data_IF_445801663707
#
_entry.id   IF_445801663707
#
_cell.length_a   1.000
_cell.length_b   1.000
_cell.length_c   1.000
_cell.angle_alpha   90.00
_cell.angle_beta   90.00
_cell.angle_gamma   90.00
#
_symmetry.space_group_name_H-M   'P 1'
#
loop_
_entity.id
_entity.type
_entity.pdbx_description
1 polymer ?
#
# COMPACT_ATOMS: atom_id res chain seq x y z
N UNK A 1 10.09 -11.37 -3.99
CA UNK A 1 9.01 -10.82 -3.97
C UNK A 1 8.28 -10.80 -5.23
N UNK A 2 7.35 -11.31 -5.95
CA UNK A 2 7.40 -10.83 -7.33
C UNK A 2 6.48 -9.77 -7.73
N UNK A 3 7.31 -9.12 -8.82
CA UNK A 3 6.99 -7.34 -9.30
C UNK A 3 6.48 -8.00 -10.34
N UNK A 4 5.35 -7.37 -10.93
CA UNK A 4 4.70 -7.07 -12.41
C UNK A 4 5.65 -6.36 -13.49
N UNK A 5 5.69 -7.32 -14.44
CA UNK A 5 6.19 -6.76 -15.54
C UNK A 5 5.36 -5.48 -16.43
N UNK A 6 5.97 -5.20 -17.07
CA UNK A 6 5.24 -4.64 -18.45
C UNK A 6 4.10 -5.66 -19.24
N UNK A 7 4.78 -6.58 -19.09
CA UNK A 7 3.46 -7.63 -19.79
C UNK A 7 2.14 -7.80 -18.75
N UNK A 8 2.03 -7.53 -17.70
CA UNK A 8 1.01 -7.85 -16.53
C UNK A 8 0.37 -6.39 -16.85
N UNK A 9 0.55 -5.54 -17.68
CA UNK A 9 -0.16 -4.04 -17.25
C UNK A 9 -1.77 -4.01 -17.39
N UNK A 10 -2.12 -4.82 -18.27
CA UNK A 10 -3.73 -5.13 -18.93
C UNK A 10 -4.67 -5.96 -17.57
N UNK A 11 -3.61 -7.01 -17.22
CA UNK A 11 -4.40 -8.04 -16.19
C UNK A 11 -4.46 -7.25 -15.00
N UNK A 12 -3.50 -6.47 -14.70
CA UNK A 12 -2.98 -5.37 -13.32
C UNK A 12 -3.94 -4.58 -13.63
N UNK A 13 -4.38 -3.37 -15.09
CA UNK A 13 -5.26 -2.82 -15.10
C UNK A 13 -6.45 -3.49 -15.03
N UNK A 14 -7.29 -4.51 -15.07
CA UNK A 14 -8.59 -5.13 -15.22
C UNK A 14 -8.35 -5.70 -13.64
N UNK A 15 -7.69 -5.60 -12.61
CA UNK A 15 -8.26 -6.25 -11.79
C UNK A 15 -8.39 -4.60 -10.70
N UNK A 16 -7.82 -3.71 -11.25
CA UNK A 16 -8.33 -2.29 -10.72
C UNK A 16 -9.66 -1.62 -11.12
N UNK A 17 -10.02 -1.85 -12.57
CA UNK A 17 -11.23 -1.92 -13.09
C UNK A 17 -12.19 -2.68 -12.09
N UNK A 18 -12.30 -3.46 -10.89
CA UNK A 18 -13.45 -4.27 -10.56
C UNK A 18 -13.40 -3.61 -9.76
N UNK A 19 -12.82 -2.90 -9.41
CA UNK A 19 -12.95 -2.15 -8.05
C UNK A 19 -13.32 -0.16 -8.31
N UNK A 20 -14.25 -0.13 -9.98
CA UNK A 20 -14.14 1.25 -10.14
C UNK A 20 -15.25 2.09 -9.87
N UNK A 21 -16.24 1.68 -8.62
CA UNK A 21 -16.99 1.96 -7.78
C UNK A 21 -15.91 2.79 -6.95
N UNK A 22 -14.75 2.41 -6.23
CA UNK A 22 -14.44 2.88 -5.03
C UNK A 22 -13.04 3.83 -5.91
N UNK A 23 -12.23 3.04 -7.13
CA UNK A 23 -11.52 4.13 -7.81
C UNK A 23 -12.33 4.36 -9.03
N UNK A 24 -13.00 5.47 -8.92
CA UNK A 24 -13.50 5.64 -10.64
C UNK A 24 -12.77 6.70 -11.93
N UNK A 25 -11.64 6.98 -10.99
CA UNK A 25 -10.54 7.36 -12.06
C UNK A 25 -9.22 6.85 -11.40
N UNK A 26 -9.34 5.43 -12.19
CA UNK A 26 -8.13 4.86 -12.69
C UNK A 26 -6.99 5.50 -12.80
N UNK A 27 -5.83 6.00 -12.34
CA UNK A 27 -4.55 6.67 -13.08
C UNK A 27 -3.95 5.85 -14.26
N UNK A 28 -4.04 5.46 -15.19
CA UNK A 28 -3.51 4.33 -15.91
C UNK A 28 -2.22 4.57 -16.35
N UNK A 29 -1.33 5.98 -16.61
CA UNK A 29 -0.57 6.37 -16.61
C UNK A 29 0.33 6.30 -15.35
N UNK A 30 -0.15 6.41 -14.17
CA UNK A 30 0.61 6.27 -12.54
C UNK A 30 0.92 4.71 -12.62
N UNK A 31 -0.10 4.11 -12.71
CA UNK A 31 0.25 2.66 -12.56
C UNK A 31 1.42 1.92 -13.68
N UNK A 32 2.02 2.36 -14.81
CA UNK A 32 2.78 2.13 -15.71
C UNK A 32 4.07 1.95 -15.34
N UNK A 33 3.84 3.75 -14.60
CA UNK A 33 5.50 4.40 -13.92
C UNK A 33 5.66 3.41 -12.96
N UNK A 34 4.88 3.31 -11.91
CA UNK A 34 4.75 2.03 -11.29
C UNK A 34 5.14 0.57 -11.45
N UNK A 35 4.53 -0.22 -12.74
CA UNK A 35 5.34 -1.30 -13.06
C UNK A 35 7.14 -0.83 -13.49
N UNK A 36 7.17 -0.06 -14.20
CA UNK A 36 8.44 0.55 -14.87
C UNK A 36 9.36 0.40 -14.18
N UNK A 37 9.17 1.48 -13.15
CA UNK A 37 9.95 1.38 -11.75
C UNK A 37 10.34 0.60 -10.98
N UNK A 38 9.58 -0.59 -11.11
CA UNK A 38 9.56 -1.86 -10.45
C UNK A 38 9.05 -1.44 -8.95
N UNK A 39 8.22 -0.71 -8.47
CA UNK A 39 7.35 -0.23 -7.32
C UNK A 39 5.90 -0.73 -7.44
N UNK A 40 5.63 -1.79 -7.82
CA UNK A 40 4.49 -2.82 -8.18
C UNK A 40 4.18 -4.22 -7.86
N UNK A 41 3.82 -4.86 -7.08
CA UNK A 41 4.15 -6.42 -6.72
C UNK A 41 2.71 -6.46 -7.58
N UNK A 42 2.96 -7.52 -8.06
CA UNK A 42 2.15 -8.71 -8.60
C UNK A 42 1.80 -10.18 -8.17
N UNK A 43 0.82 -10.70 -7.39
CA UNK A 43 0.87 -12.16 -6.66
C UNK A 43 0.27 -12.53 -6.91
N UNK A 44 0.02 -14.11 -7.23
CA UNK A 44 -1.85 -14.61 -6.69
C UNK A 44 -3.23 -13.57 -6.57
N UNK A 45 -2.95 -13.14 -7.82
CA UNK A 45 -4.19 -11.84 -7.78
C UNK A 45 -3.94 -10.67 -7.40
N UNK A 46 -3.28 -10.11 -6.02
CA UNK A 46 -2.83 -9.38 -5.33
C UNK A 46 -2.32 -8.57 -5.98
N UNK A 47 -2.36 -7.05 -6.17
CA UNK A 47 -1.44 -5.89 -6.61
C UNK A 47 -1.59 -4.91 -5.14
N UNK A 48 -0.13 -4.48 -5.40
CA UNK A 48 0.23 -3.50 -4.23
C UNK A 48 1.57 -2.67 -5.20
N UNK A 49 1.09 -1.30 -5.12
CA UNK A 49 1.64 -0.28 -5.44
C UNK A 49 2.59 0.55 -4.32
N UNK A 50 3.48 0.83 -4.26
CA UNK A 50 4.35 1.85 -3.28
C UNK A 50 5.54 1.87 -3.97
N UNK A 51 6.05 2.86 -2.79
CA UNK A 51 7.94 3.73 -2.88
C UNK A 51 8.02 4.13 -1.48
N UNK A 52 9.54 4.50 -2.12
CA UNK A 52 9.82 4.70 -0.77
C UNK A 52 10.46 6.23 -1.02
N UNK A 53 10.73 6.63 0.31
CA UNK A 53 11.51 8.11 1.01
C UNK A 53 12.72 7.84 0.61
N UNK A 54 13.10 9.04 -0.58
CA UNK A 54 14.40 9.29 -0.28
C UNK A 54 14.96 10.09 0.94
N UNK A 55 13.62 11.08 1.34
CA UNK A 55 14.42 11.73 2.36
C UNK A 55 12.72 11.64 3.61
N UNK A 56 12.87 12.27 4.70
CA UNK A 56 11.61 12.40 5.38
C UNK A 56 10.37 13.39 4.86
N UNK A 57 9.31 12.83 5.18
CA UNK A 57 7.87 13.50 4.48
C UNK A 57 6.90 13.50 4.80
N UNK A 58 6.16 14.35 5.31
CA UNK A 58 5.25 14.76 6.22
C UNK A 58 4.05 13.46 5.04
N UNK A 59 3.05 13.33 6.38
CA UNK A 59 1.88 12.34 5.79
C UNK A 59 0.93 12.96 6.67
N UNK A 60 0.08 13.94 6.76
CA UNK A 60 -1.04 14.65 7.22
C UNK A 60 -0.50 14.88 8.23
N UNK A 61 -0.87 14.42 9.52
CA UNK A 61 0.17 15.41 10.89
C UNK A 61 1.19 14.68 11.45
N UNK A 62 1.44 13.61 10.86
CA UNK A 62 2.99 12.58 10.73
C UNK A 62 4.07 13.16 9.78
N UNK A 63 4.93 12.55 10.51
CA UNK A 63 6.50 12.66 9.38
C UNK A 63 6.91 11.10 8.84
N UNK A 64 6.83 10.68 7.72
CA UNK A 64 7.80 9.33 7.65
C UNK A 64 8.86 9.85 7.71
N UNK A 65 10.55 8.83 7.78
CA UNK A 65 11.43 8.87 7.98
C UNK A 65 11.73 8.41 6.31
N UNK A 66 13.15 8.64 6.46
CA UNK A 66 14.36 8.43 5.32
C UNK A 66 13.97 7.06 5.13
N UNK A 67 14.07 6.69 4.08
CA UNK A 67 13.78 5.42 3.23
C UNK A 67 12.75 4.47 3.86
N UNK A 68 12.12 4.92 4.53
CA UNK A 68 10.55 4.19 5.20
C UNK A 68 9.67 4.16 3.05
N UNK A 69 9.08 3.10 4.03
CA UNK A 69 8.25 2.68 2.16
C UNK A 69 6.74 3.44 2.36
N UNK A 70 6.24 4.07 1.54
CA UNK A 70 5.17 4.19 1.68
C UNK A 70 3.42 3.64 0.81
N UNK A 71 3.07 2.79 0.95
CA UNK A 71 2.32 1.80 0.45
C UNK A 71 1.13 2.70 -0.06
N UNK A 72 1.14 2.70 -1.50
CA UNK A 72 -0.46 3.38 -2.07
C UNK A 72 -1.74 2.96 -2.15
N UNK A 73 -1.69 1.74 -2.53
CA UNK A 73 -2.93 0.71 -3.36
C UNK A 73 -2.58 -0.77 -2.63
N UNK A 74 -3.46 -1.24 -2.32
CA UNK A 74 -3.26 -2.83 -2.38
C UNK A 74 -4.70 -3.47 -2.96
N UNK A 75 -4.58 -4.14 -3.87
CA UNK A 75 -5.91 -4.62 -4.20
C UNK A 75 -6.28 -6.21 -5.22
N UNK A 76 -7.41 -6.54 -4.43
CA UNK A 76 -7.22 -8.20 -4.94
C UNK A 76 -7.82 -8.45 -6.04
N UNK A 77 -7.73 -9.48 -6.75
CA UNK A 77 -8.61 -10.05 -7.90
C UNK A 77 -9.69 -10.97 -7.00
N UNK A 78 -11.05 -10.26 -7.48
CA UNK A 78 -11.75 -10.89 -6.38
C UNK A 78 -12.73 -12.32 -7.25
N UNK A 79 -11.70 -12.50 -8.34
CA UNK A 79 -12.40 -14.03 -8.62
C UNK A 79 -11.39 -15.03 -8.45
N UNK A 80 -10.03 -14.96 -7.41
CA UNK A 80 -9.09 -15.57 -6.90
C UNK A 80 -9.57 -15.68 -5.53
N UNK A 81 -9.29 -16.66 -4.42
CA UNK A 81 -9.75 -17.42 -3.95
C UNK A 81 -8.22 -17.30 -2.95
N UNK A 82 -7.59 -16.29 -2.81
CA UNK A 82 -5.78 -16.12 -2.38
C UNK A 82 -6.19 -14.88 -1.22
N UNK A 83 -5.38 -14.90 -0.35
CA UNK A 83 -4.93 -13.94 1.05
C UNK A 83 -4.39 -12.93 0.62
N UNK A 84 -5.01 -12.07 0.79
CA UNK A 84 -4.27 -10.72 0.96
C UNK A 84 -3.24 -10.29 1.99
N UNK A 85 -3.50 -10.76 3.23
CA UNK A 85 -3.17 -10.99 4.26
C UNK A 85 -1.59 -11.43 4.22
N UNK A 86 -2.21 -12.71 4.15
CA UNK A 86 -0.71 -13.24 3.48
C UNK A 86 0.09 -12.70 2.40
N UNK A 87 0.34 -12.24 1.55
CA UNK A 87 1.16 -11.28 0.44
C UNK A 87 1.22 -9.70 1.10
N UNK A 88 0.58 -9.12 1.84
CA UNK A 88 0.84 -8.35 2.60
C UNK A 88 2.14 -8.62 3.28
N UNK A 89 1.31 -9.02 4.64
CA UNK A 89 2.64 -9.69 5.12
C UNK A 89 4.24 -9.94 4.55
N UNK A 90 4.03 -11.01 3.40
CA UNK A 90 5.23 -11.04 2.35
C UNK A 90 5.95 -9.66 2.01
N UNK A 91 5.02 -8.55 1.97
CA UNK A 91 5.50 -7.13 1.37
C UNK A 91 5.79 -6.67 2.56
N UNK A 92 5.79 -6.25 4.00
CA UNK A 92 6.07 -5.72 5.07
C UNK A 92 7.87 -6.75 4.88
N UNK A 93 8.31 -7.58 5.32
CA UNK A 93 9.44 -8.26 4.55
C UNK A 93 10.08 -8.42 3.95
N UNK A 94 9.86 -7.84 2.69
CA UNK A 94 10.31 -7.93 1.79
C UNK A 94 11.12 -6.35 1.63
N UNK A 95 9.87 -5.04 2.41
CA UNK A 95 10.57 -3.61 2.15
C UNK A 95 11.30 -3.37 3.22
N UNK A 96 11.62 -4.17 4.43
CA UNK A 96 12.74 -4.36 5.47
C UNK A 96 12.40 -2.28 5.56
N UNK A 97 11.88 -2.12 6.01
CA UNK A 97 11.19 -0.51 6.55
C UNK A 97 10.40 -0.70 7.38
N UNK A 98 9.96 0.41 8.20
CA UNK A 98 8.66 0.95 8.70
C UNK A 98 7.89 1.32 7.04
N UNK A 99 6.32 1.12 6.98
CA UNK A 99 5.62 1.38 5.94
C UNK A 99 4.29 1.61 6.77
N UNK A 100 4.31 2.47 5.77
CA UNK A 100 2.65 3.84 6.01
C UNK A 100 2.28 4.07 4.88
N UNK A 101 0.78 3.93 5.16
CA UNK A 101 -0.46 4.35 4.40
C UNK A 101 -1.17 5.30 4.80
N UNK A 102 -2.15 5.69 3.90
CA UNK A 102 -3.48 7.18 4.49
C UNK A 102 -4.28 6.56 4.02
N UNK A 103 -5.92 6.27 4.50
CA UNK A 103 -6.90 5.79 3.90
C UNK A 103 -7.95 6.50 4.31
N UNK A 104 -8.72 6.41 3.27
CA UNK A 104 -10.59 7.34 3.82
C UNK A 104 -11.24 6.95 4.87
N UNK A 105 -11.11 7.63 6.44
CA UNK A 105 -11.91 7.66 7.42
C UNK A 105 -13.09 6.64 7.15
N UNK A 106 -13.59 6.65 6.68
CA UNK A 106 -15.26 6.12 5.99
C UNK A 106 -14.97 4.72 5.48
N UNK A 107 -13.71 4.40 5.26
CA UNK A 107 -13.27 3.05 4.78
C UNK A 107 -13.15 2.00 5.99
N UNK A 108 -13.98 1.44 6.25
CA UNK A 108 -14.27 0.75 7.71
C UNK A 108 -13.41 -0.51 7.15
N UNK A 109 -13.67 -1.29 6.22
CA UNK A 109 -13.29 -2.66 5.99
C UNK A 109 -12.07 -2.64 5.48
N UNK A 110 -11.47 -1.13 5.09
CA UNK A 110 -9.81 -1.82 5.13
C UNK A 110 -9.02 -1.01 6.06
N UNK A 111 -9.75 -0.59 6.82
CA UNK A 111 -8.90 -0.15 8.13
C UNK A 111 -8.66 -1.41 8.73
N UNK A 112 -10.33 -2.24 9.09
CA UNK A 112 -10.04 -3.34 9.69
C UNK A 112 -9.08 -4.05 9.62
N UNK A 113 -8.76 -4.34 7.92
CA UNK A 113 -7.93 -5.19 7.39
C UNK A 113 -5.96 -4.63 7.72
N UNK A 114 -6.40 -3.62 7.50
CA UNK A 114 -4.57 -2.70 8.01
C UNK A 114 -4.50 -3.53 9.42
N UNK A 115 -5.47 -3.20 10.52
CA UNK A 115 -5.35 -3.55 11.78
C UNK A 115 -4.82 -4.67 12.09
N UNK A 116 -5.71 -5.65 11.54
CA UNK A 116 -5.25 -7.02 11.79
C UNK A 116 -4.38 -7.24 11.13
N UNK A 117 -3.86 -6.82 10.37
CA UNK A 117 -2.18 -7.19 9.39
C UNK A 117 -1.27 -6.10 10.59
N UNK A 118 -1.44 -6.07 11.33
CA UNK A 118 -0.26 -5.25 12.85
C UNK A 118 -0.24 -4.27 12.17
N UNK A 119 -0.65 -2.96 11.57
CA UNK A 119 -0.76 -1.25 11.27
C UNK A 119 -1.40 -1.38 12.31
N UNK A 120 -1.16 0.36 13.07
CA UNK A 120 -1.68 1.19 13.73
C UNK A 120 -1.66 2.59 13.02
N UNK A 121 -3.13 3.15 13.95
CA UNK A 121 -3.35 4.31 13.71
C UNK A 121 -2.42 5.11 14.34
N UNK A 122 -1.83 6.40 13.31
CA UNK A 122 -0.93 7.09 13.98
C UNK A 122 -0.99 8.19 13.75
N UNK A 123 -1.65 9.06 12.60
CA UNK A 123 -2.33 10.34 12.26
C UNK A 123 -3.58 10.10 11.50
N UNK A 124 -3.64 11.69 11.15
CA UNK A 124 -4.73 11.77 10.63
C UNK A 124 -4.19 12.68 9.17
N UNK A 125 -5.06 12.83 7.85
CA UNK A 125 -4.71 13.68 6.91
C UNK A 125 -6.08 13.74 6.03
N UNK A 126 -5.68 14.71 5.23
CA UNK A 126 -7.32 14.81 4.67
C UNK A 126 -6.78 14.44 3.03
N UNK A 127 -8.02 14.23 2.88
CA UNK A 127 -8.15 13.62 0.98
C UNK A 127 -8.79 14.81 -0.23
N UNK A 128 -8.73 15.11 -0.94
CA UNK A 128 -9.85 15.65 -2.02
C UNK A 128 -9.96 17.45 -1.59
N UNK A 129 -8.57 18.08 -2.26
CA UNK A 129 -8.37 19.34 -1.30
C UNK A 129 -9.40 19.98 -0.03
N UNK A 130 -8.87 18.90 0.75
CA UNK A 130 -9.35 19.19 2.48
C UNK A 130 -10.43 19.06 2.40
N UNK A 131 -11.74 17.66 1.83
CA UNK A 131 -12.88 18.18 2.09
C UNK A 131 -13.31 16.57 2.57
N UNK A 132 -12.36 15.59 2.53
CA UNK A 132 -12.46 14.49 3.34
C UNK A 132 -11.41 13.45 4.09
N UNK A 133 -11.56 13.22 5.68
CA UNK A 133 -10.96 13.01 6.17
C UNK A 133 -10.56 11.62 6.22
N UNK A 134 -9.03 11.66 6.45
CA UNK A 134 -8.28 10.37 6.49
C UNK A 134 -7.42 9.80 7.61
N UNK A 135 -7.10 8.92 7.89
CA UNK A 135 -6.86 8.29 8.66
C UNK A 135 -5.10 7.62 7.91
N UNK A 136 -4.01 8.01 8.74
CA UNK A 136 -2.67 7.61 8.66
C UNK A 136 -2.55 6.43 9.46
N UNK A 137 -2.07 5.10 8.84
CA UNK A 137 -1.23 3.89 9.44
C UNK A 137 0.09 3.41 9.41
N UNK A 138 0.56 2.95 10.09
CA UNK A 138 2.11 2.81 10.39
C UNK A 138 2.17 1.13 10.86
N UNK A 139 2.76 0.76 10.29
CA UNK A 139 3.58 -1.01 10.17
C UNK A 139 5.21 -0.72 10.41
N UNK A 140 5.36 -0.98 11.70
CA UNK A 140 6.55 -0.59 12.38
C UNK A 140 7.18 -1.90 12.37
N UNK A 141 8.33 -1.66 11.85
CA UNK A 141 9.54 -3.01 11.48
C UNK A 141 10.19 -3.35 12.83
N UNK A 142 10.00 -4.39 13.55
CA UNK A 142 10.47 -5.03 14.45
C UNK A 142 12.05 -5.22 14.39
N UNK A 143 13.24 -5.11 14.98
CA UNK A 143 14.02 -5.76 15.13
C UNK A 143 14.68 -6.82 15.92
N UNK A 144 14.95 -7.99 15.51
CA UNK A 144 15.50 -8.73 16.23
C UNK A 144 16.26 -9.01 17.86
N UNK A 145 16.35 -9.52 18.47
CA UNK A 145 16.73 -9.41 19.74
C UNK A 145 18.52 -9.62 19.41
N UNK A 146 18.26 -10.15 18.63
CA UNK A 146 19.95 -10.22 18.23
C UNK A 146 20.76 -9.41 17.74
N UNK A 147 19.46 -7.78 17.14
CA UNK A 147 20.34 -6.94 17.02
C UNK A 147 20.49 -5.86 17.63
N UNK A 148 19.92 -5.74 18.73
CA UNK A 148 20.43 -5.24 20.13
C UNK A 148 21.07 -5.55 21.29
N UNK A 149 21.91 -6.45 21.01
CA UNK A 149 23.06 -6.99 21.28
C UNK A 149 24.38 -6.60 20.82
#
# INVERSE_FOLDING_TARGET
>A
MQHAAHSDFEEVKNIFYQYKDIFPHIRTDYLMRQIEGGHCIYKDGIVITYNFYKRPQPIGTVIAGKFHCILHQIVKDSTKDTSASSVLKEFFEYARADVWLSVRRDNVVAKKFYEKNGMKLVGECSWAAETLPGDVYLYQRTRSLSNEL
#
